data_IF_457658614511
#
_entry.id   IF_457658614511
#
_cell.length_a   1.000
_cell.length_b   1.000
_cell.length_c   1.000
_cell.angle_alpha   90.00
_cell.angle_beta   90.00
_cell.angle_gamma   90.00
#
_symmetry.space_group_name_H-M   'P 1'
#
loop_
_entity.id
_entity.type
_entity.pdbx_description
1 polymer ?
#
# COMPACT_ATOMS: atom_id res chain seq x y z
N UNK A 1 -2.31 -19.45 17.17
CA UNK A 1 -2.60 -18.11 16.64
C UNK A 1 -1.66 -17.34 15.64
N UNK A 2 -2.58 -17.37 14.64
CA UNK A 2 -1.63 -16.18 13.38
C UNK A 2 -2.86 -15.19 13.77
N UNK A 3 -2.13 -13.58 13.58
CA UNK A 3 -3.20 -12.70 13.15
C UNK A 3 -3.72 -12.88 11.72
N UNK A 4 -4.98 -12.28 11.83
CA UNK A 4 -5.63 -12.31 10.60
C UNK A 4 -4.64 -12.57 9.41
N UNK A 5 -4.27 -13.53 8.79
CA UNK A 5 -3.25 -13.99 7.87
C UNK A 5 -3.96 -14.02 6.51
N UNK A 6 -5.03 -14.78 6.34
CA UNK A 6 -6.25 -14.60 5.60
C UNK A 6 -6.70 -13.73 5.41
N UNK A 7 -6.05 -12.49 4.69
CA UNK A 7 -6.53 -11.24 4.20
C UNK A 7 -6.14 -11.25 2.65
N UNK A 8 -7.03 -10.84 1.62
CA UNK A 8 -6.97 -11.02 0.32
C UNK A 8 -6.08 -10.48 -0.58
N UNK A 9 -4.96 -9.68 0.42
CA UNK A 9 -3.36 -8.81 0.38
C UNK A 9 -2.52 -10.39 0.20
N UNK A 10 -2.58 -11.19 1.49
CA UNK A 10 -2.01 -12.42 1.20
C UNK A 10 -2.04 -13.56 1.11
N UNK A 11 -2.64 -13.37 -0.09
CA UNK A 11 -2.87 -14.83 -0.75
C UNK A 11 -1.66 -15.14 -1.32
N UNK A 12 -0.54 -14.76 -1.75
CA UNK A 12 0.26 -15.23 -2.53
C UNK A 12 1.73 -15.85 -1.67
N UNK A 13 1.12 -16.04 0.22
CA UNK A 13 1.99 -16.34 1.40
C UNK A 13 1.27 -17.81 1.87
N UNK A 14 0.21 -18.07 1.22
CA UNK A 14 -0.46 -19.15 1.45
C UNK A 14 0.58 -20.23 1.53
N UNK A 15 0.77 -20.85 0.91
CA UNK A 15 2.13 -22.07 0.91
C UNK A 15 2.66 -21.77 2.13
N UNK A 16 3.48 -20.29 2.35
CA UNK A 16 4.04 -20.58 3.21
C UNK A 16 3.52 -20.35 4.70
N UNK A 17 2.45 -20.32 4.72
CA UNK A 17 1.46 -19.45 6.05
C UNK A 17 1.10 -21.37 6.37
N UNK A 18 1.27 -22.61 5.36
CA UNK A 18 0.51 -23.76 5.44
C UNK A 18 1.66 -24.75 5.87
N UNK A 19 2.63 -24.28 5.55
CA UNK A 19 3.76 -24.68 5.97
C UNK A 19 4.43 -24.75 7.76
N UNK A 20 3.35 -23.64 7.96
CA UNK A 20 3.81 -23.00 9.48
C UNK A 20 2.77 -23.87 9.88
N UNK A 21 1.99 -23.67 9.23
CA UNK A 21 0.66 -24.68 10.28
C UNK A 21 1.31 -26.39 10.44
N UNK A 22 1.41 -26.92 9.16
CA UNK A 22 1.91 -28.23 9.55
C UNK A 22 3.06 -28.07 10.64
N UNK A 23 3.80 -27.51 10.54
CA UNK A 23 4.84 -27.57 11.70
C UNK A 23 4.01 -27.57 12.87
N UNK A 24 3.09 -26.39 13.42
CA UNK A 24 1.98 -26.35 14.37
C UNK A 24 1.58 -27.49 14.80
N UNK A 25 1.48 -28.25 13.66
CA UNK A 25 0.11 -29.40 13.81
C UNK A 25 1.39 -30.34 14.56
N UNK A 26 2.32 -30.65 14.22
CA UNK A 26 3.77 -31.36 15.37
C UNK A 26 3.35 -31.45 16.26
N UNK A 27 2.95 -30.62 17.17
CA UNK A 27 2.70 -30.34 18.73
C UNK A 27 2.96 -29.06 19.57
N UNK A 28 2.08 -28.52 20.82
CA UNK A 28 2.44 -27.35 21.75
C UNK A 28 4.10 -27.34 21.96
N UNK A 29 4.48 -28.61 22.48
CA UNK A 29 5.76 -28.60 22.84
C UNK A 29 6.79 -28.43 21.45
N UNK A 30 6.56 -29.41 20.22
CA UNK A 30 7.52 -28.37 19.22
C UNK A 30 7.47 -26.86 18.94
N UNK A 31 5.81 -26.48 18.97
CA UNK A 31 6.17 -24.86 18.58
C UNK A 31 6.81 -24.46 19.94
N UNK A 32 6.62 -24.51 21.36
CA UNK A 32 7.01 -23.63 22.62
C UNK A 32 8.64 -23.70 22.05
N UNK A 33 9.45 -24.64 21.87
CA UNK A 33 10.36 -25.07 21.87
C UNK A 33 11.51 -23.92 20.64
N UNK A 34 10.31 -23.70 19.82
CA UNK A 34 10.74 -22.74 18.45
C UNK A 34 11.52 -23.48 17.01
N UNK A 35 10.99 -25.07 17.51
CA UNK A 35 11.51 -25.84 16.16
C UNK A 35 10.69 -25.37 15.11
N UNK A 36 9.51 -24.30 14.65
CA UNK A 36 9.29 -23.62 13.49
C UNK A 36 9.67 -22.73 13.30
N UNK A 37 10.60 -22.03 14.04
CA UNK A 37 11.37 -20.81 13.60
C UNK A 37 11.72 -20.31 12.12
N UNK A 38 12.63 -21.34 11.34
CA UNK A 38 13.02 -21.42 10.19
C UNK A 38 11.83 -20.67 8.99
N UNK A 39 10.42 -21.68 9.21
CA UNK A 39 9.13 -21.02 8.33
C UNK A 39 8.78 -20.24 8.85
N UNK A 40 8.90 -19.93 10.19
CA UNK A 40 7.77 -18.32 11.10
C UNK A 40 8.97 -17.34 9.87
N UNK A 41 10.11 -17.69 9.77
CA UNK A 41 11.19 -16.59 9.01
C UNK A 41 10.74 -16.39 7.67
N UNK A 42 10.69 -17.44 7.01
CA UNK A 42 10.21 -17.38 5.74
C UNK A 42 8.64 -17.00 5.74
N UNK A 43 7.29 -16.95 6.63
CA UNK A 43 6.75 -16.35 6.56
C UNK A 43 6.53 -14.20 6.92
N UNK A 44 7.49 -14.35 7.54
CA UNK A 44 7.34 -12.80 8.11
C UNK A 44 8.18 -12.40 6.84
N UNK A 45 8.79 -12.85 6.14
CA UNK A 45 9.63 -12.04 4.61
C UNK A 45 8.82 -12.25 3.73
N UNK A 46 7.45 -12.99 3.69
CA UNK A 46 6.97 -13.07 2.16
C UNK A 46 5.88 -11.52 3.08
N UNK A 47 5.06 -11.97 3.99
CA UNK A 47 4.18 -10.21 4.46
C UNK A 47 4.93 -9.26 4.73
N UNK A 48 6.03 -9.23 4.77
CA UNK A 48 6.95 -7.85 4.74
C UNK A 48 7.24 -7.99 3.54
N UNK A 49 7.34 -8.90 2.29
CA UNK A 49 7.34 -7.94 1.30
C UNK A 49 5.75 -7.76 0.54
N UNK A 50 4.98 -8.42 0.93
CA UNK A 50 3.73 -7.95 0.16
C UNK A 50 3.00 -7.07 0.88
N UNK A 51 3.77 -6.06 1.89
CA UNK A 51 3.54 -4.91 3.13
C UNK A 51 4.46 -3.90 2.08
N UNK A 52 5.74 -4.21 1.72
CA UNK A 52 6.57 -3.47 0.84
C UNK A 52 5.33 -3.10 -0.37
N UNK A 53 5.03 -3.98 -1.13
CA UNK A 53 4.71 -3.81 -2.26
C UNK A 53 3.20 -2.80 -2.19
N UNK A 54 2.42 -3.58 -0.99
CA UNK A 54 1.07 -2.33 -0.87
C UNK A 54 1.57 -0.98 -0.70
N UNK A 55 2.69 -0.70 0.15
CA UNK A 55 3.04 0.73 0.62
C UNK A 55 3.84 1.68 -0.43
N UNK A 56 4.30 1.06 -1.56
CA UNK A 56 4.93 1.16 -2.93
C UNK A 56 3.82 1.46 -3.77
N UNK A 57 2.61 0.89 -3.89
CA UNK A 57 1.31 0.91 -4.77
C UNK A 57 0.57 2.34 -4.15
N UNK A 58 0.55 2.10 -2.87
CA UNK A 58 -0.49 3.77 -2.33
C UNK A 58 0.84 4.84 -2.65
N UNK A 59 2.02 4.73 -2.37
CA UNK A 59 2.82 6.05 -2.10
C UNK A 59 2.87 6.62 -4.01
N UNK A 60 2.43 5.51 -4.55
CA UNK A 60 2.54 5.61 -6.20
C UNK A 60 1.05 5.87 -6.67
N UNK A 61 0.31 5.94 -6.21
CA UNK A 61 -0.91 6.07 -6.45
C UNK A 61 -1.43 8.14 -6.23
N UNK A 62 -0.92 7.89 -4.52
CA UNK A 62 -0.78 9.04 -4.12
C UNK A 62 0.10 10.10 -4.70
N UNK A 63 1.28 9.83 -4.89
CA UNK A 63 1.71 10.80 -5.83
C UNK A 63 1.59 11.12 -7.32
N UNK A 64 0.56 10.20 -7.89
CA UNK A 64 -0.07 10.54 -9.27
C UNK A 64 -1.60 10.93 -9.10
N UNK A 65 -2.01 11.37 -8.14
CA UNK A 65 -3.53 12.24 -7.34
C UNK A 65 -2.73 13.68 -7.33
N UNK A 66 -1.42 13.51 -6.61
CA UNK A 66 -0.89 15.01 -5.85
C UNK A 66 -0.63 15.78 -7.54
N UNK A 67 0.00 14.61 -8.30
CA UNK A 67 0.37 15.86 -9.76
C UNK A 67 -1.29 15.90 -10.25
N UNK A 68 -1.82 15.20 -10.86
CA UNK A 68 -3.23 15.58 -10.74
C UNK A 68 -4.10 16.76 -10.47
N UNK A 69 -3.80 16.82 -9.15
CA UNK A 69 -4.96 17.91 -8.28
C UNK A 69 -4.17 19.05 -8.99
N UNK A 70 -2.24 18.99 -8.27
CA UNK A 70 -1.83 20.34 -8.93
C UNK A 70 -2.08 21.34 -10.22
N UNK A 71 -1.90 19.78 -11.56
CA UNK A 71 -2.30 20.46 -13.22
C UNK A 71 -3.83 21.14 -13.15
N UNK A 72 -4.47 20.49 -12.13
CA UNK A 72 -6.07 20.86 -12.07
C UNK A 72 -5.93 22.32 -11.68
N UNK A 73 -5.49 22.53 -10.49
CA UNK A 73 -5.38 24.15 -9.82
C UNK A 73 -4.29 24.95 -10.60
N UNK A 74 -3.12 24.48 -11.07
CA UNK A 74 -2.60 25.26 -12.37
C UNK A 74 -3.74 25.91 -13.87
N UNK A 75 -4.08 24.74 -14.08
CA UNK A 75 -4.75 25.54 -15.15
C UNK A 75 -6.54 26.30 -14.78
N UNK A 76 -6.83 26.47 -13.63
CA UNK A 76 -8.00 26.83 -12.86
C UNK A 76 -7.44 27.97 -12.57
N UNK A 77 -6.34 28.21 -12.08
CA UNK A 77 -5.42 29.56 -11.99
C UNK A 77 -5.36 30.53 -13.00
N UNK A 78 -4.94 29.45 -14.15
CA UNK A 78 -4.55 30.07 -15.23
C UNK A 78 -5.94 30.57 -16.13
N UNK A 79 -6.85 29.90 -16.11
CA UNK A 79 -7.71 30.36 -16.40
C UNK A 79 -8.88 31.55 -15.70
N UNK A 80 -8.45 31.51 -14.40
CA UNK A 80 -8.93 32.88 -13.43
C UNK A 80 -8.46 34.30 -13.60
N UNK A 81 -7.30 33.32 -14.14
CA UNK A 81 -6.19 35.04 -14.53
C UNK A 81 -6.56 35.61 -15.79
N UNK A 82 -6.73 34.33 -16.37
CA UNK A 82 -7.24 34.85 -18.26
C UNK A 82 -8.43 35.97 -18.12
N UNK A 83 -9.79 35.41 -17.19
CA UNK A 83 -10.60 35.72 -17.08
C UNK A 83 -10.87 37.17 -16.89
N UNK A 84 -10.18 37.48 -15.72
CA UNK A 84 -9.33 38.93 -15.05
C UNK A 84 -8.71 39.71 -15.84
N UNK A 85 -8.16 39.11 -16.51
CA UNK A 85 -7.63 40.23 -17.71
C UNK A 85 -8.49 40.65 -18.70
N UNK A 86 -9.49 39.57 -19.13
CA UNK A 86 -10.28 40.60 -19.90
C UNK A 86 -11.59 41.45 -19.20
N UNK A 87 -11.62 40.99 -17.82
CA UNK A 87 -12.55 42.35 -17.21
C UNK A 87 -11.48 43.59 -17.26
N UNK A 88 -10.51 43.68 -16.70
CA UNK A 88 -9.89 45.12 -16.41
C UNK A 88 -9.77 45.57 -17.79
N UNK A 89 -9.73 45.07 -19.21
CA UNK A 89 -10.00 45.86 -20.01
C UNK A 89 -11.13 46.68 -20.68
N UNK A 90 -12.05 46.57 -20.30
CA UNK A 90 -13.86 47.43 -20.35
C UNK A 90 -13.84 48.71 -19.19
N UNK A 91 -12.07 48.72 -18.23
CA UNK A 91 -12.93 50.21 -16.95
C UNK A 91 -11.91 51.12 -17.90
N UNK A 92 -11.83 50.90 -18.91
CA UNK A 92 -10.88 52.72 -19.29
C UNK A 92 -11.92 52.93 -21.12
N UNK A 93 -12.98 53.55 -20.63
CA UNK A 93 -13.80 54.40 -21.40
C UNK A 93 -14.43 55.64 -20.76
#
# INVERSE_FOLDING_TARGET
MHSHLHTPYNANCEAIMTALDECHARGFIYKALGNCNDVKRDVNKCLAAERFERAKRNRNAARETRKRIEKIWAEDKAFAKGFSGAAGSEEKK
#
